data_IF_252201690241
#
_entry.id   IF_252201690241
#
_cell.length_a   1.000
_cell.length_b   1.000
_cell.length_c   1.000
_cell.angle_alpha   90.00
_cell.angle_beta   90.00
_cell.angle_gamma   90.00
#
_symmetry.space_group_name_H-M   'P 1'
#
loop_
_entity.id
_entity.type
_entity.pdbx_description
1 polymer ?
#
# COMPACT_ATOMS: atom_id res chain seq x y z
N UNK A 1 -16.79 0.19 -16.31
CA UNK A 1 -16.24 1.07 -15.82
C UNK A 1 -14.53 0.92 -15.01
N UNK A 2 -13.59 1.69 -14.94
CA UNK A 2 -12.74 1.47 -13.92
C UNK A 2 -12.67 3.01 -12.82
N UNK A 3 -12.27 2.78 -11.55
CA UNK A 3 -12.08 3.80 -11.06
C UNK A 3 -10.60 3.75 -10.40
N UNK A 4 -9.67 4.33 -10.94
CA UNK A 4 -8.10 4.63 -10.73
C UNK A 4 -7.80 5.40 -9.69
N UNK A 5 -7.11 4.76 -8.08
CA UNK A 5 -6.30 5.18 -7.62
C UNK A 5 -4.57 5.28 -7.88
N UNK A 6 -4.13 6.46 -8.20
CA UNK A 6 -2.71 6.35 -8.71
C UNK A 6 -1.69 6.38 -7.41
N UNK A 7 -0.86 5.47 -7.27
CA UNK A 7 0.75 5.25 -6.35
C UNK A 7 1.41 6.46 -6.14
N UNK A 8 2.18 6.45 -5.47
CA UNK A 8 3.57 7.67 -5.39
C UNK A 8 3.32 7.52 -3.56
N UNK A 9 3.39 6.37 -2.92
CA UNK A 9 3.47 6.71 -1.56
C UNK A 9 2.59 7.45 -0.70
N UNK A 10 1.35 7.76 -1.44
CA UNK A 10 -0.01 8.38 -0.80
C UNK A 10 0.92 9.99 -0.86
N UNK A 11 2.03 10.30 -1.61
CA UNK A 11 2.65 11.72 -1.08
C UNK A 11 2.65 11.93 -2.66
N UNK A 12 3.44 11.72 -3.40
CA UNK A 12 3.81 12.03 -4.52
C UNK A 12 2.27 11.78 -5.62
N UNK A 13 3.43 12.23 -6.83
CA UNK A 13 2.61 11.37 -8.40
C UNK A 13 1.45 12.10 -8.42
N UNK A 14 0.48 11.77 -9.55
CA UNK A 14 -0.76 12.77 -9.82
C UNK A 14 -1.56 11.97 -10.91
N UNK A 15 -2.66 11.83 -11.02
CA UNK A 15 -3.41 11.25 -12.01
C UNK A 15 -2.71 11.41 -13.85
N UNK A 16 -1.85 12.66 -13.91
CA UNK A 16 -1.78 13.53 -15.07
C UNK A 16 0.09 12.58 -15.49
N UNK A 17 0.76 11.86 -14.20
CA UNK A 17 1.53 11.21 -14.64
C UNK A 17 1.48 9.96 -15.05
N UNK A 18 0.47 9.24 -15.37
CA UNK A 18 -0.17 7.95 -15.46
C UNK A 18 -1.21 7.88 -16.57
N UNK A 19 -1.25 9.01 -17.15
CA UNK A 19 -2.55 9.67 -18.70
C UNK A 19 -2.33 8.54 -19.85
N UNK A 20 -0.90 8.74 -19.95
CA UNK A 20 -0.29 7.53 -20.92
C UNK A 20 -0.75 6.11 -20.77
N UNK A 21 -0.34 5.50 -19.40
CA UNK A 21 -1.16 4.59 -19.07
C UNK A 21 -2.38 4.40 -19.65
N UNK A 22 -3.27 5.10 -18.53
CA UNK A 22 -4.75 5.04 -18.86
C UNK A 22 -5.41 5.33 -20.58
N UNK A 23 -5.09 6.03 -20.99
CA UNK A 23 -5.08 6.35 -22.83
C UNK A 23 -5.00 5.14 -23.22
N UNK A 24 -4.02 4.09 -22.99
CA UNK A 24 -3.22 2.39 -23.21
C UNK A 24 -4.70 2.25 -23.36
N UNK A 25 -5.17 1.42 -21.85
CA UNK A 25 -6.03 0.84 -21.33
C UNK A 25 -7.03 1.86 -22.52
N UNK A 26 -7.52 2.50 -21.91
CA UNK A 26 -8.85 3.27 -22.65
C UNK A 26 -9.43 3.12 -24.10
N UNK A 27 -8.25 3.17 -25.02
CA UNK A 27 -7.95 2.59 -26.53
C UNK A 27 -7.95 1.23 -26.72
N UNK A 28 -7.78 0.06 -25.77
CA UNK A 28 -7.03 -1.31 -25.89
C UNK A 28 -8.41 -1.83 -25.51
N UNK A 29 -9.47 -1.15 -24.65
CA UNK A 29 -10.48 -2.11 -24.03
C UNK A 29 -11.61 -1.51 -24.27
N UNK A 30 -11.65 0.02 -24.52
CA UNK A 30 -13.04 0.62 -24.45
C UNK A 30 -14.02 1.08 -23.60
N UNK A 31 -13.32 1.17 -22.31
CA UNK A 31 -13.62 1.35 -21.28
C UNK A 31 -13.52 3.22 -20.90
N UNK A 32 -14.73 3.20 -20.14
CA UNK A 32 -14.34 4.71 -19.34
C UNK A 32 -13.68 4.65 -17.77
N UNK A 33 -12.60 5.31 -17.87
CA UNK A 33 -11.62 5.02 -16.80
C UNK A 33 -12.16 6.78 -15.99
N UNK A 34 -12.19 6.60 -14.77
CA UNK A 34 -12.10 7.93 -13.92
C UNK A 34 -10.68 7.62 -12.67
N UNK A 35 -10.02 8.64 -12.87
CA UNK A 35 -8.94 8.70 -11.77
C UNK A 35 -8.66 9.89 -11.41
N UNK A 36 -8.67 9.55 -9.70
CA UNK A 36 -8.83 10.50 -8.80
C UNK A 36 -7.40 11.28 -8.31
N UNK A 37 -7.90 12.18 -8.34
CA UNK A 37 -6.65 13.49 -7.63
C UNK A 37 -6.86 13.83 -6.39
N UNK A 38 -6.65 12.83 -5.23
CA UNK A 38 -6.78 12.59 -4.12
C UNK A 38 -6.02 13.80 -3.43
N UNK A 39 -6.19 14.11 -2.21
CA UNK A 39 -5.22 14.83 -1.52
C UNK A 39 -4.29 14.07 -0.91
N UNK A 40 -3.01 14.52 -0.49
CA UNK A 40 -2.51 14.10 -0.29
C UNK A 40 -1.16 14.34 0.57
N UNK A 41 -0.46 13.40 1.21
CA UNK A 41 0.56 13.70 2.55
C UNK A 41 1.69 15.05 2.20
N UNK A 42 2.63 15.43 2.59
CA UNK A 42 2.14 15.60 4.11
C UNK A 42 0.58 16.79 4.57
N UNK A 43 0.26 17.27 3.70
CA UNK A 43 -0.51 18.23 3.81
C UNK A 43 -1.89 17.91 4.13
N UNK A 44 -1.79 16.53 3.94
CA UNK A 44 -3.89 16.10 4.69
C UNK A 44 -3.08 14.28 4.61
N UNK A 45 -3.01 14.16 6.05
CA UNK A 45 -2.86 12.92 6.42
C UNK A 45 -3.98 11.76 6.64
N UNK A 46 -3.40 10.50 6.63
CA UNK A 46 -4.66 9.44 6.86
C UNK A 46 -5.41 10.07 7.97
N UNK A 47 -6.98 9.90 7.54
CA UNK A 47 -7.27 8.99 6.54
C UNK A 47 -8.04 10.31 5.36
N UNK A 48 -7.39 10.97 5.14
CA UNK A 48 -8.31 11.74 4.45
C UNK A 48 -8.26 11.46 2.65
N UNK A 49 -6.65 11.18 2.34
CA UNK A 49 -7.01 10.49 1.20
C UNK A 49 -7.16 9.41 0.66
N UNK A 50 -7.77 8.54 1.34
CA UNK A 50 -8.61 7.21 1.43
C UNK A 50 -10.15 7.58 1.05
N UNK A 51 -10.08 8.83 2.38
CA UNK A 51 -11.78 9.44 2.42
C UNK A 51 -12.16 10.28 1.06
N UNK A 52 -11.22 10.56 0.43
CA UNK A 52 -11.52 11.56 -0.98
C UNK A 52 -11.62 10.23 -2.07
N UNK A 53 -11.09 9.41 -1.94
CA UNK A 53 -11.27 8.11 -2.82
C UNK A 53 -12.97 7.87 -2.55
N UNK A 54 -13.21 7.08 -1.48
CA UNK A 54 -14.19 6.76 -1.13
C UNK A 54 -15.35 8.30 -1.48
N UNK A 55 -15.56 8.79 -1.44
CA UNK A 55 -16.36 10.12 -1.18
C UNK A 55 -16.41 9.91 -2.73
N UNK A 56 -15.30 10.03 -3.75
CA UNK A 56 -15.64 9.72 -5.19
C UNK A 56 -16.18 8.79 -5.14
N UNK A 57 -16.05 7.61 -5.01
CA UNK A 57 -16.86 5.83 -5.37
C UNK A 57 -18.59 5.99 -5.24
N UNK A 58 -18.46 6.96 -3.91
CA UNK A 58 -19.54 6.35 -3.38
C UNK A 58 -20.35 7.92 -4.18
N UNK A 59 -19.97 8.61 -4.79
CA UNK A 59 -20.62 9.78 -5.64
C UNK A 59 -21.52 9.08 -7.14
N UNK A 60 -19.89 8.48 -7.42
CA UNK A 60 -20.32 7.53 -9.05
C UNK A 60 -21.37 6.44 -8.74
N UNK A 61 -21.80 5.83 -7.44
CA UNK A 61 -22.87 4.97 -7.56
C UNK A 61 -24.10 5.32 -6.89
N UNK A 62 -24.19 7.05 -6.42
CA UNK A 62 -25.09 6.81 -6.17
C UNK A 62 -26.25 8.20 -6.84
N UNK A 63 -24.87 8.97 -7.47
CA UNK A 63 -25.58 10.11 -8.57
C UNK A 63 -25.45 10.05 -9.75
N UNK A 64 -23.85 9.54 -9.82
CA UNK A 64 -23.41 10.24 -11.44
C UNK A 64 -23.13 8.82 -12.07
N UNK A 65 -23.62 8.01 -11.95
CA UNK A 65 -24.05 6.81 -12.65
C UNK A 65 -25.04 7.21 -13.61
N UNK A 66 -25.86 7.88 -14.21
CA UNK A 66 -26.45 8.49 -15.12
C UNK A 66 -26.00 9.50 -15.56
N UNK A 67 -24.87 10.14 -15.11
CA UNK A 67 -24.45 11.55 -16.06
C UNK A 67 -23.20 10.73 -17.33
N UNK A 68 -22.50 9.70 -16.44
CA UNK A 68 -21.98 8.77 -17.18
C UNK A 68 -22.53 7.66 -18.15
N UNK A 69 -23.65 7.24 -18.21
CA UNK A 69 -24.16 6.25 -18.49
C UNK A 69 -23.37 4.95 -18.10
N UNK A 70 -23.19 4.89 -16.56
CA UNK A 70 -22.39 3.30 -16.03
C UNK A 70 -23.52 2.43 -15.37
N UNK A 71 -23.42 1.32 -15.50
CA UNK A 71 -24.19 0.78 -14.36
C UNK A 71 -23.31 0.75 -13.26
N UNK A 72 -23.56 0.97 -11.94
CA UNK A 72 -22.80 0.96 -10.37
C UNK A 72 -22.57 -0.19 -9.82
N UNK A 73 -22.93 -1.40 -10.63
CA UNK A 73 -23.09 -2.65 -9.92
C UNK A 73 -21.63 -3.18 -10.63
N UNK A 74 -21.35 -2.44 -12.26
CA UNK A 74 -20.06 -2.64 -12.64
C UNK A 74 -18.76 -2.06 -12.62
N UNK A 75 -18.85 -1.23 -11.52
CA UNK A 75 -17.82 -0.24 -11.32
C UNK A 75 -16.38 -0.76 -10.84
N UNK A 76 -15.47 -0.97 -11.52
CA UNK A 76 -13.87 -1.90 -10.84
C UNK A 76 -13.22 -1.10 -10.30
N UNK A 77 -12.42 -1.09 -8.89
CA UNK A 77 -11.54 -0.54 -8.56
C UNK A 77 -9.96 -0.96 -8.58
N UNK A 78 -9.30 0.01 -9.09
CA UNK A 78 -8.16 -0.37 -9.57
C UNK A 78 -6.71 0.53 -8.97
N UNK A 79 -6.02 0.27 -8.49
CA UNK A 79 -4.32 0.75 -8.05
C UNK A 79 -3.21 0.22 -8.04
N UNK A 80 -2.35 1.17 -8.40
CA UNK A 80 -1.12 0.42 -8.14
C UNK A 80 -0.56 0.75 -6.48
N UNK A 81 0.60 0.50 -6.24
CA UNK A 81 1.35 0.94 -5.15
C UNK A 81 0.94 0.86 -3.81
N UNK A 82 0.96 2.03 -3.38
CA UNK A 82 -0.28 2.90 -2.25
C UNK A 82 -1.62 3.11 -3.02
N UNK A 83 -1.74 3.67 -4.77
CA UNK A 83 -2.99 3.31 -4.48
C UNK A 83 -3.98 2.12 -4.84
N UNK A 84 -3.22 1.25 -4.76
CA UNK A 84 -3.30 -0.57 -4.76
C UNK A 84 -3.40 -0.10 -3.25
N UNK A 85 -3.35 0.01 -2.42
CA UNK A 85 -3.53 0.14 -0.49
C UNK A 85 -5.21 0.60 -0.46
N UNK A 86 -5.45 1.73 -0.99
CA UNK A 86 -6.38 2.28 -1.47
C UNK A 86 -7.24 1.85 -2.09
N UNK A 87 -7.37 0.71 -2.95
CA UNK A 87 -8.74 0.41 -3.73
C UNK A 87 -8.72 -0.58 -2.44
N UNK A 88 -7.90 -1.48 -1.97
CA UNK A 88 -7.81 -2.69 -1.35
C UNK A 88 -9.21 -2.32 0.18
N UNK A 89 -8.29 -0.92 0.51
CA UNK A 89 -9.48 -0.14 1.81
C UNK A 89 -10.47 0.14 1.23
N UNK A 90 -10.73 0.69 0.20
CA UNK A 90 -11.81 0.99 -0.35
C UNK A 90 -12.95 -0.22 -0.37
N UNK A 91 -12.63 -1.27 -1.06
CA UNK A 91 -13.44 -2.36 -1.33
C UNK A 91 -13.67 -2.70 0.05
N UNK A 92 -13.12 -2.74 1.20
CA UNK A 92 -13.16 -3.45 2.39
C UNK A 92 -14.22 -2.43 3.56
N UNK A 93 -13.89 -1.34 2.78
CA UNK A 93 -14.74 -0.38 3.55
C UNK A 93 -16.31 -0.13 2.84
N UNK A 94 -16.53 -0.48 1.74
CA UNK A 94 -17.74 -0.57 1.06
C UNK A 94 -18.58 -1.77 1.62
N UNK A 95 -17.81 -2.90 1.49
CA UNK A 95 -18.47 -4.46 2.02
C UNK A 95 -18.46 -3.99 3.59
N UNK A 96 -17.93 -3.46 4.73
CA UNK A 96 -18.20 -3.55 6.04
C UNK A 96 -19.09 -2.10 6.25
N UNK A 97 -19.49 -0.99 5.27
CA UNK A 97 -20.78 -0.60 5.35
C UNK A 97 -22.12 -1.31 5.01
N UNK A 98 -21.81 -2.55 4.28
CA UNK A 98 -23.41 -2.87 3.63
C UNK A 98 -23.63 -2.00 2.32
N UNK A 99 -22.71 -1.20 1.62
CA UNK A 99 -22.55 -0.65 1.02
C UNK A 99 -22.31 -0.99 -1.02
N UNK A 100 -22.95 -0.26 -1.73
CA UNK A 100 -22.25 -1.25 -2.90
C UNK A 100 -20.70 -1.46 -3.26
N UNK A 101 -20.59 -2.90 -2.97
CA UNK A 101 -19.28 -3.02 -3.59
C UNK A 101 -18.86 -3.02 -4.79
N UNK A 102 -17.53 -2.25 -5.05
CA UNK A 102 -16.53 -2.93 -6.59
C UNK A 102 -16.90 -4.19 -6.89
N UNK A 103 -17.19 -4.26 -8.36
CA UNK A 103 -17.20 -5.48 -8.55
C UNK A 103 -16.26 -6.16 -8.56
N UNK A 104 -15.12 -5.45 -9.19
CA UNK A 104 -13.87 -6.26 -9.22
C UNK A 104 -12.66 -5.23 -8.43
N UNK A 105 -11.44 -5.74 -7.94
CA UNK A 105 -10.64 -5.02 -7.90
C UNK A 105 -9.19 -5.42 -8.42
N UNK A 106 -8.52 -4.49 -8.75
CA UNK A 106 -7.36 -4.73 -9.21
C UNK A 106 -5.87 -4.28 -8.98
N UNK A 107 -5.31 -4.75 -8.41
CA UNK A 107 -4.10 -4.46 -7.45
C UNK A 107 -2.68 -4.38 -8.03
N UNK A 108 -1.90 -3.35 -8.29
CA UNK A 108 -0.59 -3.66 -9.03
C UNK A 108 0.48 -3.15 -8.24
N UNK A 109 0.99 -4.18 -7.16
CA UNK A 109 1.84 -4.03 -6.13
C UNK A 109 1.45 -3.77 -5.04
N UNK A 110 0.51 -3.82 -4.62
CA UNK A 110 -0.19 -2.75 -3.88
C UNK A 110 0.34 -3.44 -2.36
N UNK A 111 0.50 -1.41 -1.80
CA UNK A 111 0.84 -1.83 -0.35
C UNK A 111 -0.19 -2.54 0.47
N UNK A 112 0.06 -3.69 1.08
CA UNK A 112 -0.40 -4.02 1.71
C UNK A 112 -0.89 -4.10 3.66
N UNK A 113 0.31 -3.95 4.01
CA UNK A 113 0.26 -3.62 5.44
C UNK A 113 2.04 -3.11 6.01
N UNK A 114 2.13 -1.99 6.81
CA UNK A 114 3.27 -1.93 7.58
C UNK A 114 3.54 -3.24 8.84
N UNK A 115 3.08 -4.82 8.47
CA UNK A 115 3.25 -5.03 9.86
C UNK A 115 4.61 -6.24 9.83
N UNK A 116 5.41 -6.04 8.34
CA UNK A 116 6.72 -6.64 9.04
C UNK A 116 7.51 -6.23 7.64
N UNK A 117 8.73 -5.59 7.61
CA UNK A 117 9.70 -4.77 7.24
C UNK A 117 10.59 -6.27 7.23
N UNK A 118 11.06 -6.62 7.64
CA UNK A 118 11.79 -8.43 7.62
C UNK A 118 11.78 -9.08 6.57
N UNK A 119 10.22 -9.00 6.30
CA UNK A 119 9.97 -9.96 4.85
C UNK A 119 11.46 -10.23 4.21
N UNK A 120 10.91 -11.49 3.60
CA UNK A 120 12.16 -12.21 2.85
C UNK A 120 12.31 -11.22 1.88
N UNK A 121 11.30 -10.60 0.92
CA UNK A 121 11.56 -10.02 -0.61
C UNK A 121 12.35 -8.66 0.09
N UNK A 122 12.20 -7.82 1.55
CA UNK A 122 13.06 -6.98 2.03
C UNK A 122 14.43 -7.47 2.68
N UNK A 123 14.68 -8.53 2.97
CA UNK A 123 16.16 -8.87 2.99
C UNK A 123 16.63 -9.23 1.88
N UNK A 124 16.18 -9.68 0.61
CA UNK A 124 16.32 -9.88 -0.80
C UNK A 124 16.96 -8.79 -1.06
N UNK A 125 15.74 -7.39 -1.01
CA UNK A 125 16.74 -6.39 -1.65
C UNK A 125 17.99 -5.66 -0.94
N UNK A 126 18.03 -6.17 0.43
CA UNK A 126 19.27 -5.24 0.86
C UNK A 126 21.14 -6.34 0.82
N UNK A 127 20.01 -7.77 0.05
CA UNK A 127 21.72 -8.41 -0.35
C UNK A 127 21.85 -8.11 -1.85
N UNK A 128 21.11 -8.07 -2.35
CA UNK A 128 20.92 -8.37 -4.10
C UNK A 128 20.92 -7.06 -4.86
N UNK A 129 19.79 -5.81 -4.17
CA UNK A 129 19.23 -4.70 -4.99
C UNK A 129 19.98 -3.40 -4.32
N UNK A 130 20.80 -3.27 -3.19
CA UNK A 130 21.33 -2.26 -2.45
C UNK A 130 21.35 -0.88 -3.33
N UNK A 131 20.58 -0.22 -2.95
CA UNK A 131 20.89 1.28 -4.12
C UNK A 131 20.41 0.86 -5.79
N UNK A 132 20.05 -0.16 -5.91
CA UNK A 132 19.70 -0.28 -7.44
C UNK A 132 18.12 -0.28 -7.73
N UNK A 133 17.13 -0.52 -6.90
CA UNK A 133 15.51 -1.11 -7.11
C UNK A 133 15.57 0.62 -6.09
N UNK A 134 14.48 1.64 -7.61
CA UNK A 134 13.51 2.68 -7.11
C UNK A 134 12.90 2.74 -5.89
N UNK A 135 12.56 1.30 -5.67
CA UNK A 135 11.68 1.73 -4.24
C UNK A 135 12.96 0.64 -3.44
N UNK A 136 12.58 0.94 -2.40
CA UNK A 136 13.96 0.03 -1.05
C UNK A 136 12.59 0.37 0.19
N UNK A 137 13.50 -0.25 1.11
CA UNK A 137 12.75 -0.61 2.41
C UNK A 137 12.07 0.52 3.45
N UNK A 138 13.83 1.75 3.35
CA UNK A 138 13.66 2.77 3.87
C UNK A 138 12.81 3.54 3.44
N UNK A 139 12.81 4.06 2.27
CA UNK A 139 11.24 4.52 2.04
C UNK A 139 10.01 4.35 1.80
N UNK A 140 9.98 2.93 2.01
CA UNK A 140 8.38 2.73 2.54
C UNK A 140 8.27 3.04 4.09
N UNK A 141 9.03 2.77 4.52
CA UNK A 141 9.07 3.17 6.35
C UNK A 141 8.88 4.51 6.33
N UNK A 142 9.47 5.80 5.83
CA UNK A 142 9.12 6.87 5.72
C UNK A 142 7.98 7.03 4.91
N UNK A 143 7.22 6.66 3.84
CA UNK A 143 6.21 6.82 3.57
C UNK A 143 4.80 6.63 4.36
N UNK A 144 5.31 5.53 4.95
CA UNK A 144 4.44 4.85 6.20
C UNK A 144 4.09 6.22 7.04
N UNK A 145 5.38 6.61 7.72
CA UNK A 145 5.51 7.57 8.63
C UNK A 145 5.29 9.20 8.04
N UNK A 146 4.73 9.15 6.53
CA UNK A 146 4.78 10.46 6.38
C UNK A 146 3.10 10.50 6.36
N UNK A 147 2.69 9.14 5.71
CA UNK A 147 1.37 9.33 5.76
C UNK A 147 0.18 8.94 6.37
N UNK A 148 0.79 8.62 8.08
CA UNK A 148 0.34 8.58 9.22
C UNK A 148 1.20 9.72 10.29
N UNK A 149 0.84 10.82 9.60
CA UNK A 149 1.95 12.08 10.37
C UNK A 149 2.79 11.26 11.64
N UNK A 150 3.28 10.56 11.50
CA UNK A 150 4.07 10.51 12.49
C UNK A 150 5.70 10.77 12.10
N UNK A 151 6.19 11.79 13.49
CA UNK A 151 7.98 12.77 12.19
C UNK A 151 8.46 11.66 11.76
N UNK A 152 9.06 11.85 10.21
CA UNK A 152 10.15 10.97 9.59
C UNK A 152 11.76 11.33 10.15
N UNK A 153 11.80 10.85 11.82
CA UNK A 153 12.81 11.07 11.84
C UNK A 153 13.78 9.64 11.86
N UNK A 154 14.92 9.41 11.65
CA UNK A 154 15.67 8.79 11.88
C UNK A 154 15.36 7.40 12.99
N UNK A 155 15.30 7.62 14.01
CA UNK A 155 14.63 6.95 15.31
C UNK A 155 13.17 6.16 15.03
N UNK A 156 12.26 6.86 14.33
CA UNK A 156 10.99 6.36 14.00
C UNK A 156 11.27 5.34 12.81
N UNK A 157 12.32 5.67 11.85
CA UNK A 157 12.42 4.55 10.39
C UNK A 157 13.25 3.51 10.71
N UNK A 158 13.92 3.67 11.92
CA UNK A 158 14.81 2.19 12.04
C UNK A 158 13.79 1.83 13.18
N UNK A 159 12.77 2.12 14.07
CA UNK A 159 11.49 1.13 15.00
C UNK A 159 11.37 0.66 13.69
N UNK A 160 10.46 1.27 12.27
CA UNK A 160 9.71 0.39 11.53
C UNK A 160 10.74 -0.88 10.90
N UNK A 161 11.99 -0.30 10.61
CA UNK A 161 12.58 -1.30 9.77
C UNK A 161 12.90 -2.66 10.79
N UNK A 162 13.34 -2.11 11.84
CA UNK A 162 13.55 -3.38 12.56
C UNK A 162 12.04 -4.10 13.38
N UNK A 163 11.23 -4.15 12.66
CA UNK A 163 10.01 -3.95 13.35
C UNK A 163 9.51 -3.84 14.69
N UNK A 164 10.01 -2.93 15.46
CA UNK A 164 10.02 -2.20 17.17
C UNK A 164 8.28 -1.67 17.34
N UNK A 165 7.42 -1.27 16.02
CA UNK A 165 6.17 -0.69 16.10
C UNK A 165 5.57 -1.92 16.74
N UNK A 166 5.27 -2.84 16.69
CA UNK A 166 4.43 -4.19 17.05
C UNK A 166 5.27 -4.68 18.21
N UNK A 167 4.32 -5.12 19.14
CA UNK A 167 4.95 -5.74 20.72
C UNK A 167 5.06 -7.06 19.95
N UNK A 168 5.86 -7.61 21.13
CA UNK A 168 6.32 -9.60 20.76
C UNK A 168 5.32 -10.09 20.47
N UNK A 169 3.83 -10.33 21.60
CA UNK A 169 3.21 -11.59 22.15
C UNK A 169 2.16 -10.55 20.61
N UNK A 170 2.38 -9.57 20.14
CA UNK A 170 1.24 -9.17 18.85
C UNK A 170 2.31 -10.14 17.58
N UNK A 171 3.13 -9.70 17.38
CA UNK A 171 4.16 -10.67 16.01
C UNK A 171 3.80 -12.62 16.28
N UNK A 172 4.09 -12.47 17.59
CA UNK A 172 3.51 -14.48 17.55
C UNK A 172 2.33 -15.04 18.19
N UNK A 173 1.18 -13.97 18.02
CA UNK A 173 -0.13 -13.82 18.10
C UNK A 173 -0.50 -14.97 16.78
N UNK A 174 -1.21 -16.21 16.84
CA UNK A 174 -1.63 -17.03 15.74
C UNK A 174 -2.60 -16.82 14.90
N UNK A 175 -3.31 -15.85 14.92
CA UNK A 175 -3.59 -14.95 13.91
C UNK A 175 -2.64 -14.11 13.24
N UNK A 176 -2.04 -13.20 13.52
CA UNK A 176 -1.21 -12.49 12.51
C UNK A 176 -0.18 -13.13 11.77
N UNK A 177 0.36 -14.86 12.45
CA UNK A 177 1.55 -15.73 11.98
C UNK A 177 0.62 -16.74 11.00
N UNK A 178 -0.67 -17.20 10.91
CA UNK A 178 -1.33 -17.00 9.70
C UNK A 178 -1.72 -16.55 9.00
N UNK A 179 -1.68 -15.39 8.43
CA UNK A 179 -1.62 -14.44 7.51
C UNK A 179 -0.45 -13.71 6.93
N UNK A 180 0.66 -14.01 7.96
CA UNK A 180 2.46 -12.68 7.26
C UNK A 180 3.25 -13.63 7.92
N UNK A 181 3.17 -14.97 8.40
CA UNK A 181 4.41 -15.74 8.66
C UNK A 181 5.20 -16.34 7.72
N UNK A 182 6.21 -15.99 7.52
CA UNK A 182 7.10 -16.76 6.92
C UNK A 182 7.04 -17.86 6.62
N UNK A 183 7.02 -18.84 7.08
CA UNK A 183 6.54 -20.31 7.04
C UNK A 183 5.41 -20.34 6.25
N UNK A 184 4.57 -19.38 5.50
CA UNK A 184 3.55 -19.24 4.83
C UNK A 184 4.25 -19.43 3.39
N UNK A 185 4.91 -18.96 3.37
CA UNK A 185 6.21 -18.65 1.99
C UNK A 185 6.50 -20.03 1.03
N UNK A 186 6.42 -19.98 0.30
CA UNK A 186 7.04 -21.53 -0.79
C UNK A 186 8.38 -21.31 -0.64
N UNK A 187 8.66 -22.60 -0.65
CA UNK A 187 10.37 -23.05 -0.05
C UNK A 187 11.30 -21.91 -0.86
N UNK A 188 11.20 -21.87 -2.19
CA UNK A 188 12.19 -20.81 -2.72
C UNK A 188 12.38 -19.57 -1.94
N UNK A 189 11.21 -18.99 -1.24
CA UNK A 189 11.45 -17.66 -0.81
C UNK A 189 12.08 -17.49 0.39
N UNK A 190 12.07 -18.78 1.07
CA UNK A 190 12.68 -19.41 2.33
C UNK A 190 14.14 -19.22 2.64
N UNK A 191 14.36 -19.96 1.45
CA UNK A 191 15.83 -20.74 1.10
C UNK A 191 16.89 -19.76 0.98
N UNK A 192 16.15 -18.70 0.04
CA UNK A 192 16.96 -17.43 -0.31
C UNK A 192 17.36 -16.26 0.22
N UNK A 193 16.53 -16.40 2.30
CA UNK A 193 17.06 -15.67 2.85
C UNK A 193 17.54 -15.83 3.82
N UNK A 194 18.77 -15.44 4.42
CA UNK A 194 19.53 -15.51 4.86
C UNK A 194 19.44 -15.11 6.40
N UNK A 195 19.11 -16.00 7.82
CA UNK A 195 18.19 -15.50 8.54
C UNK A 195 16.99 -15.83 8.58
N UNK A 196 16.30 -17.06 9.23
CA UNK A 196 15.21 -17.43 10.16
C UNK A 196 15.04 -16.42 11.21
N UNK A 197 14.03 -15.38 11.23
CA UNK A 197 13.88 -14.12 11.90
C UNK A 197 14.35 -14.25 13.41
N UNK A 198 16.02 -14.21 13.45
CA UNK A 198 16.71 -14.44 14.66
C UNK A 198 16.55 -12.85 15.48
N UNK A 199 15.66 -13.52 16.37
CA UNK A 199 15.46 -12.16 17.72
C UNK A 199 16.90 -12.17 18.39
N UNK A 200 17.83 -11.83 17.71
CA UNK A 200 19.58 -11.21 18.78
C UNK A 200 18.68 -10.49 20.18
N UNK A 201 19.37 -10.92 21.11
CA UNK A 201 19.38 -10.60 22.11
C UNK A 201 19.73 -9.20 22.46
N UNK A 202 19.57 -8.72 23.73
CA UNK A 202 19.65 -7.24 24.06
C UNK A 202 21.43 -7.17 23.53
N UNK A 203 21.90 -6.01 24.16
CA UNK A 203 23.05 -5.51 23.53
C UNK A 203 23.78 -5.54 22.01
N UNK A 204 24.60 -4.18 22.00
CA UNK A 204 25.16 -3.29 22.49
C UNK A 204 24.59 -1.98 21.63
N UNK A 205 24.73 -0.65 21.83
CA UNK A 205 24.21 0.54 21.22
C UNK A 205 26.29 0.71 20.65
N UNK A 206 26.35 0.65 19.30
CA UNK A 206 27.61 1.48 18.85
C UNK A 206 27.44 2.27 17.90
N UNK A 207 27.26 3.70 18.61
CA UNK A 207 26.95 4.74 17.80
C UNK A 207 28.66 4.78 17.20
N UNK A 208 27.82 5.47 15.42
CA UNK A 208 28.64 5.85 14.32
C UNK A 208 28.11 7.76 14.10
N UNK A 209 28.53 8.31 14.74
CA UNK A 209 28.86 9.59 14.09
C UNK A 209 28.98 9.54 12.78
N UNK A 210 28.34 10.08 11.77
CA UNK A 210 28.44 11.14 10.73
C UNK A 210 26.59 11.60 10.63
#
# INVERSE_FOLDING_TARGET
>A
MILYLHGGGWATLKPVDYDDLMYYFIKRLGILIISVDYRRSPEYLYPIPINDCEAVYRELVTIDYKRYGIDPTQIIVMGDSAGGNMAAVLAQRQLRANFQKPKSQILIYPVIHPLDFQSPSYQQYHKFFPGCSMLNPRMMAQWYLLYLGIPVIHKNVQNLLQNKHIRREGKQADKLRSIIGHDLLPISFINETDEKFVVESEDEYVGYNL
#
